data_IF_503180616089
#
_entry.id   IF_503180616089
#
_cell.length_a   1.000
_cell.length_b   1.000
_cell.length_c   1.000
_cell.angle_alpha   90.00
_cell.angle_beta   90.00
_cell.angle_gamma   90.00
#
_symmetry.space_group_name_H-M   'P 1'
#
loop_
_entity.id
_entity.type
_entity.pdbx_description
1 polymer ?
#
# COMPACT_ATOMS: atom_id res chain seq x y z
N UNK A 1 6.84 68.21 5.13
CA UNK A 1 6.70 67.46 3.45
C UNK A 1 5.43 66.43 4.54
N UNK A 2 4.28 67.18 3.92
CA UNK A 2 3.09 66.33 3.97
C UNK A 2 3.10 64.86 3.82
N UNK A 3 2.87 64.24 4.53
CA UNK A 3 2.39 62.33 4.63
C UNK A 3 1.24 62.55 3.53
N UNK A 4 1.31 61.98 1.88
CA UNK A 4 0.05 61.21 1.64
C UNK A 4 0.05 60.02 2.77
N UNK A 5 -1.12 60.36 3.55
CA UNK A 5 -1.97 58.82 3.66
C UNK A 5 -2.60 58.40 2.53
N UNK A 6 -2.02 57.09 1.58
CA UNK A 6 -2.74 56.44 0.61
C UNK A 6 -3.57 55.77 1.51
N UNK A 7 -4.90 56.09 1.27
CA UNK A 7 -6.39 56.20 1.65
C UNK A 7 -6.81 55.54 0.30
N UNK A 8 -6.43 54.11 -0.30
CA UNK A 8 -7.93 53.85 -0.93
C UNK A 8 -7.33 52.33 -1.13
N UNK A 9 -6.28 52.01 -0.67
CA UNK A 9 -6.34 49.75 -1.12
C UNK A 9 -7.29 49.93 -0.25
N UNK A 10 -8.07 49.08 -1.28
CA UNK A 10 -9.21 47.73 -1.33
C UNK A 10 -8.56 46.80 -0.40
N UNK A 11 -8.98 46.46 0.84
CA UNK A 11 -8.39 45.43 1.78
C UNK A 11 -8.53 44.17 0.45
N UNK A 12 -6.87 43.09 0.58
CA UNK A 12 -6.94 42.13 -0.25
C UNK A 12 -8.20 41.41 0.01
N UNK A 13 -8.98 40.80 0.53
CA UNK A 13 -10.14 40.09 0.45
C UNK A 13 -11.30 40.59 -0.18
N UNK A 14 -11.87 41.75 -0.31
CA UNK A 14 -12.39 42.65 -1.42
C UNK A 14 -12.18 42.24 -2.75
N UNK A 15 -10.39 42.54 -3.11
CA UNK A 15 -10.08 42.51 -4.28
C UNK A 15 -10.30 41.14 -5.46
N UNK A 16 -10.12 39.89 -3.95
CA UNK A 16 -10.41 38.69 -4.24
C UNK A 16 -11.82 38.42 -4.57
N UNK A 17 -12.45 38.71 -3.78
CA UNK A 17 -14.21 38.34 -3.80
C UNK A 17 -14.18 39.42 -5.31
N UNK A 18 -14.60 40.48 -5.21
CA UNK A 18 -14.69 41.06 -6.25
C UNK A 18 -14.25 40.84 -7.94
N UNK A 19 -13.23 40.02 -7.64
CA UNK A 19 -12.37 39.19 -9.28
C UNK A 19 -12.78 37.66 -9.31
N UNK A 20 -13.02 37.07 -8.46
CA UNK A 20 -13.18 35.34 -8.64
C UNK A 20 -14.33 35.35 -7.68
N UNK A 21 -15.34 36.17 -7.08
CA UNK A 21 -16.67 35.54 -6.66
C UNK A 21 -16.45 34.52 -5.28
N UNK A 22 -17.24 33.54 -5.74
CA UNK A 22 -17.48 32.15 -4.93
C UNK A 22 -16.73 31.13 -5.04
N UNK A 23 -15.17 31.34 -6.15
CA UNK A 23 -14.57 30.42 -6.33
C UNK A 23 -13.45 31.13 -5.26
N UNK A 24 -12.85 31.99 -4.56
CA UNK A 24 -12.15 31.99 -3.58
C UNK A 24 -13.14 32.58 -2.08
N UNK A 25 -12.95 31.60 -1.06
CA UNK A 25 -13.17 31.50 -0.16
C UNK A 25 -11.74 31.50 0.71
N UNK A 26 -12.17 33.00 1.75
CA UNK A 26 -11.84 32.93 2.71
C UNK A 26 -12.29 33.18 3.96
N UNK A 27 -11.90 32.64 4.94
CA UNK A 27 -12.34 32.77 6.51
C UNK A 27 -12.28 33.63 7.33
N UNK A 28 -12.28 33.76 8.58
CA UNK A 28 -12.35 35.03 9.52
C UNK A 28 -10.51 34.99 10.08
N UNK A 29 -10.19 35.98 10.36
CA UNK A 29 -8.89 36.49 11.04
C UNK A 29 -7.81 36.15 10.47
N UNK A 30 -7.85 36.15 9.19
CA UNK A 30 -6.59 35.59 8.46
C UNK A 30 -5.63 36.94 8.16
N UNK A 31 -4.22 36.70 8.37
CA UNK A 31 -3.35 37.85 7.90
C UNK A 31 -2.88 37.05 6.41
N UNK A 32 -3.09 37.88 5.67
CA UNK A 32 -2.61 37.42 3.82
C UNK A 32 -2.02 38.92 3.48
N UNK A 33 -0.35 38.44 2.81
CA UNK A 33 0.04 39.54 2.88
C UNK A 33 -0.99 40.28 1.20
N UNK A 34 -0.48 41.95 0.93
CA UNK A 34 -1.11 42.12 -0.17
C UNK A 34 -0.80 41.64 -1.51
N UNK A 35 0.38 41.11 -1.25
CA UNK A 35 1.02 40.20 -3.21
C UNK A 35 1.12 39.26 -2.89
N UNK A 36 -0.23 38.30 -2.29
CA UNK A 36 -0.21 37.23 -2.27
C UNK A 36 -0.95 37.08 -3.96
N UNK A 37 -0.34 35.95 -4.92
CA UNK A 37 -1.07 36.14 -6.16
C UNK A 37 -1.86 34.69 -5.74
N UNK A 38 -3.08 35.42 -6.65
CA UNK A 38 -4.51 34.09 -6.42
C UNK A 38 -4.69 33.80 -8.11
N UNK A 39 -4.34 32.60 -8.67
CA UNK A 39 -4.49 32.37 -10.27
C UNK A 39 -5.92 30.67 -9.84
N UNK A 40 -6.73 31.36 -10.50
CA UNK A 40 -7.94 30.49 -10.25
C UNK A 40 -8.92 30.31 -11.74
N UNK A 41 -8.55 29.35 -12.30
CA UNK A 41 -9.16 28.83 -13.76
C UNK A 41 -10.31 28.57 -13.42
N UNK A 42 -11.30 27.75 -15.09
CA UNK A 42 -12.44 27.41 -14.80
C UNK A 42 -12.22 26.05 -13.88
N UNK A 43 -13.84 26.53 -13.47
CA UNK A 43 -14.36 24.78 -12.52
C UNK A 43 -13.04 24.73 -11.23
N UNK A 44 -12.59 25.67 -10.72
CA UNK A 44 -11.32 25.70 -9.76
C UNK A 44 -11.95 26.73 -9.38
N UNK A 45 -11.17 26.06 -7.61
CA UNK A 45 -11.63 26.62 -6.53
C UNK A 45 -10.71 27.08 -5.37
N UNK A 46 -9.80 27.90 -4.57
CA UNK A 46 -9.00 28.12 -3.36
C UNK A 46 -10.20 28.11 -2.19
N UNK A 47 -9.92 27.32 -0.97
CA UNK A 47 -10.63 27.80 0.43
C UNK A 47 -9.47 27.94 1.58
N UNK A 48 -9.43 28.82 2.01
CA UNK A 48 -8.76 29.80 3.02
C UNK A 48 -9.35 29.27 4.20
N UNK A 49 -9.51 28.70 5.66
CA UNK A 49 -10.11 28.27 6.84
C UNK A 49 -9.97 29.39 7.71
N UNK A 50 -9.99 29.51 8.93
CA UNK A 50 -9.83 30.45 9.79
C UNK A 50 -8.88 30.67 10.43
N UNK A 51 -8.38 32.03 10.88
CA UNK A 51 -6.90 32.14 11.55
C UNK A 51 -5.38 31.69 10.34
N UNK A 52 -5.84 31.68 9.20
CA UNK A 52 -5.04 31.33 8.05
C UNK A 52 -3.67 32.82 7.89
N UNK A 53 -2.31 32.31 8.13
CA UNK A 53 -1.33 33.27 7.87
C UNK A 53 -0.35 32.80 6.27
N UNK A 54 -0.56 33.99 5.59
CA UNK A 54 0.08 33.63 4.54
C UNK A 54 1.02 34.71 4.31
N UNK A 55 2.21 34.99 3.85
CA UNK A 55 3.52 35.76 3.45
C UNK A 55 3.78 36.48 1.86
N UNK A 56 4.62 37.31 1.85
CA UNK A 56 4.73 37.41 0.59
C UNK A 56 5.21 36.46 -0.47
N UNK A 57 5.06 36.90 -1.65
CA UNK A 57 5.27 35.93 -2.54
C UNK A 57 4.82 34.72 -3.29
N UNK A 58 3.98 34.61 -2.23
CA UNK A 58 3.36 32.96 -2.21
C UNK A 58 2.44 33.12 -3.84
N UNK A 59 2.18 32.34 -3.99
CA UNK A 59 1.01 31.65 -5.19
C UNK A 59 -0.17 30.85 -4.89
N UNK A 60 -0.95 31.03 -4.95
CA UNK A 60 -2.06 30.07 -4.86
C UNK A 60 -2.54 29.50 -6.30
N UNK A 61 -2.06 28.54 -6.98
CA UNK A 61 -2.91 28.35 -8.29
C UNK A 61 -3.40 27.44 -8.61
N UNK A 62 -4.99 27.64 -8.62
CA UNK A 62 -5.39 26.31 -8.93
C UNK A 62 -6.04 26.48 -10.10
N UNK A 63 -5.63 25.65 -11.41
CA UNK A 63 -5.19 25.56 -13.13
C UNK A 63 -7.52 24.75 -13.11
N UNK A 64 -7.80 24.79 -14.11
CA UNK A 64 -8.59 24.19 -14.70
C UNK A 64 -8.84 23.08 -14.04
N UNK A 65 -10.06 23.21 -12.88
CA UNK A 65 -10.99 22.21 -12.29
C UNK A 65 -9.95 21.34 -11.27
N UNK A 66 -9.13 22.32 -10.41
CA UNK A 66 -8.01 22.04 -9.60
C UNK A 66 -8.29 22.65 -8.18
N UNK A 67 -8.52 22.09 -6.81
CA UNK A 67 -9.22 22.94 -5.99
C UNK A 67 -8.09 23.23 -4.71
N UNK A 68 -7.57 24.03 -4.38
CA UNK A 68 -6.51 24.31 -3.22
C UNK A 68 -7.66 25.03 -1.79
N UNK A 69 -7.20 23.82 -0.67
CA UNK A 69 -7.96 23.75 0.65
C UNK A 69 -6.93 24.29 1.83
N UNK A 70 -6.63 25.53 2.32
CA UNK A 70 -5.84 25.62 3.43
C UNK A 70 -7.02 25.58 4.78
N UNK A 71 -6.44 24.79 5.67
CA UNK A 71 -7.16 24.55 6.91
C UNK A 71 -6.72 25.50 7.94
N UNK A 72 -7.55 25.37 8.85
CA UNK A 72 -7.18 26.40 10.19
C UNK A 72 -6.63 26.52 10.36
N UNK A 73 -5.74 27.30 11.44
CA UNK A 73 -4.75 27.48 12.32
C UNK A 73 -3.29 27.44 11.48
N UNK A 74 -3.49 27.75 10.07
CA UNK A 74 -2.35 27.46 9.51
C UNK A 74 -1.47 28.51 8.55
N UNK A 75 -0.07 27.96 8.81
CA UNK A 75 1.15 28.68 8.41
C UNK A 75 1.63 28.95 7.35
N UNK A 76 1.27 29.85 6.15
CA UNK A 76 2.08 29.75 4.83
C UNK A 76 3.79 30.84 4.56
N UNK A 77 4.90 30.29 4.91
CA UNK A 77 6.27 31.16 4.53
C UNK A 77 5.49 31.78 3.24
N UNK A 78 7.41 32.69 3.57
CA UNK A 78 7.37 33.48 2.33
C UNK A 78 7.57 32.72 0.91
N UNK A 79 7.40 33.11 -0.41
CA UNK A 79 7.76 32.17 -1.62
C UNK A 79 7.29 31.21 -1.91
N UNK A 80 6.09 30.70 -0.76
CA UNK A 80 5.54 28.91 -1.28
C UNK A 80 4.45 29.43 -2.34
N UNK A 81 4.66 28.06 -3.05
CA UNK A 81 3.88 27.82 -4.34
C UNK A 81 3.51 26.44 -4.36
N UNK A 82 1.86 27.03 -4.11
CA UNK A 82 0.99 25.80 -4.59
C UNK A 82 0.16 25.92 -5.78
N UNK A 83 0.32 24.42 -6.63
CA UNK A 83 -0.18 24.49 -7.84
C UNK A 83 -0.86 23.12 -8.35
N UNK A 84 -2.58 23.19 -8.53
CA UNK A 84 -2.88 21.85 -7.91
C UNK A 84 -3.72 21.99 -9.79
N UNK A 85 -3.89 21.02 -9.84
CA UNK A 85 -4.84 20.24 -11.52
C UNK A 85 -5.48 19.49 -10.87
N UNK A 86 -5.71 18.75 -9.40
CA UNK A 86 -6.86 17.78 -9.02
C UNK A 86 -6.88 18.63 -7.63
N UNK A 87 -6.14 18.73 -6.57
CA UNK A 87 -6.41 18.81 -5.57
C UNK A 87 -4.93 19.39 -4.62
N UNK A 88 -4.92 20.26 -3.80
CA UNK A 88 -4.06 20.60 -2.75
C UNK A 88 -4.99 20.50 -1.24
N UNK A 89 -4.85 19.88 -0.80
CA UNK A 89 -5.43 19.77 1.00
C UNK A 89 -3.84 20.07 1.89
N UNK A 90 -4.27 21.30 2.49
CA UNK A 90 -3.29 21.63 3.56
C UNK A 90 -3.96 21.89 4.81
N UNK A 91 -3.90 20.31 5.68
CA UNK A 91 -4.71 20.73 7.02
C UNK A 91 -4.61 21.42 8.11
N UNK A 92 -5.52 21.75 8.95
CA UNK A 92 -5.12 22.56 10.30
C UNK A 92 -4.05 22.34 10.95
N UNK A 93 -3.48 23.70 11.19
CA UNK A 93 -2.61 23.69 11.93
C UNK A 93 -1.12 23.42 11.46
N UNK A 94 -1.21 22.86 10.18
CA UNK A 94 0.41 22.59 9.36
C UNK A 94 1.29 24.13 9.28
N UNK A 95 2.42 23.86 9.00
CA UNK A 95 3.24 25.06 8.96
C UNK A 95 4.39 24.99 7.97
N UNK A 96 4.16 25.66 6.47
CA UNK A 96 4.65 25.20 5.62
C UNK A 96 5.91 26.86 5.18
N UNK A 97 6.60 26.32 5.14
CA UNK A 97 7.87 27.27 5.54
C UNK A 97 8.30 28.31 4.44
N UNK A 98 9.38 28.59 4.06
CA UNK A 98 9.70 29.53 2.90
C UNK A 98 10.36 28.26 1.64
N UNK A 99 9.72 28.94 0.76
CA UNK A 99 10.06 28.45 -0.65
C UNK A 99 9.91 27.17 -0.99
N UNK A 100 8.50 26.90 -0.31
CA UNK A 100 7.96 25.63 -0.45
C UNK A 100 7.41 25.29 -1.31
N UNK A 101 7.52 24.37 -2.72
CA UNK A 101 7.36 23.99 -3.74
C UNK A 101 6.19 22.38 -4.10
N UNK A 102 4.80 23.03 -3.96
CA UNK A 102 3.76 21.81 -3.85
C UNK A 102 3.21 21.15 -5.46
N UNK A 103 3.22 20.54 -6.25
CA UNK A 103 2.84 20.23 -7.40
C UNK A 103 2.03 18.85 -7.27
N UNK A 104 0.43 19.26 -7.40
CA UNK A 104 -0.42 17.11 -7.36
C UNK A 104 0.07 17.37 -9.24
N UNK A 105 0.74 17.42 -10.05
CA UNK A 105 0.60 17.05 -11.40
C UNK A 105 2.13 17.14 -11.75
N UNK A 106 2.36 16.36 -13.10
CA UNK A 106 3.66 16.45 -13.87
C UNK A 106 3.11 16.71 -15.09
N UNK A 107 4.15 16.77 -16.20
CA UNK A 107 4.27 16.35 -17.41
C UNK A 107 4.28 14.96 -17.64
N UNK A 108 3.64 14.45 -18.83
CA UNK A 108 3.58 13.11 -19.38
C UNK A 108 4.69 12.66 -20.37
N UNK A 109 5.14 11.60 -20.12
CA UNK A 109 6.15 11.22 -21.01
C UNK A 109 5.70 11.47 -22.48
N UNK A 110 6.01 11.72 -23.39
CA UNK A 110 6.09 11.88 -24.75
C UNK A 110 6.10 10.41 -25.53
N UNK A 111 5.10 9.70 -25.51
CA UNK A 111 5.33 8.49 -26.26
C UNK A 111 3.90 8.35 -27.22
N UNK A 112 4.04 7.87 -28.37
CA UNK A 112 3.19 7.31 -28.96
C UNK A 112 1.56 7.62 -28.75
N UNK A 113 1.45 6.66 -27.31
CA UNK A 113 -0.05 6.77 -26.80
C UNK A 113 -0.24 8.45 -26.25
N UNK A 114 0.59 8.96 -25.67
CA UNK A 114 0.29 10.29 -25.25
C UNK A 114 -0.04 11.46 -26.32
N UNK A 115 0.44 11.46 -27.98
CA UNK A 115 0.57 12.24 -28.83
C UNK A 115 -0.71 12.26 -29.41
N UNK A 116 -1.27 13.26 -29.51
CA UNK A 116 -2.08 13.82 -31.13
C UNK A 116 -1.46 14.42 -32.12
N UNK A 117 -1.80 12.96 -33.22
CA UNK A 117 -1.29 13.71 -34.41
C UNK A 117 -1.12 14.76 -34.90
N UNK A 118 -0.50 15.91 -35.35
CA UNK A 118 0.00 16.90 -35.93
C UNK A 118 -0.52 18.41 -34.78
N UNK A 119 -0.38 18.01 -33.65
CA UNK A 119 -0.26 19.08 -32.69
C UNK A 119 1.65 19.40 -32.47
N UNK A 120 1.53 20.84 -32.31
CA UNK A 120 3.04 21.63 -32.31
C UNK A 120 3.99 20.97 -31.43
N UNK A 121 5.11 20.72 -31.10
CA UNK A 121 6.09 20.31 -30.52
C UNK A 121 5.78 20.71 -29.26
N UNK A 122 5.13 20.57 -28.21
CA UNK A 122 5.50 21.64 -26.92
C UNK A 122 5.77 20.36 -25.82
N UNK A 123 6.18 20.97 -24.65
CA UNK A 123 6.06 20.16 -23.28
C UNK A 123 4.61 19.91 -23.15
N UNK A 124 3.85 20.50 -23.18
CA UNK A 124 2.12 20.14 -22.43
C UNK A 124 1.47 19.26 -23.63
N UNK A 125 1.79 19.41 -24.67
CA UNK A 125 1.07 18.58 -25.75
C UNK A 125 0.97 17.18 -25.08
N UNK A 126 1.91 16.58 -24.73
CA UNK A 126 1.34 15.33 -24.02
C UNK A 126 0.73 14.98 -22.85
N UNK A 127 -0.17 15.86 -22.62
CA UNK A 127 -1.13 16.39 -20.86
C UNK A 127 0.15 15.92 -19.81
N UNK A 128 -0.83 16.08 -18.58
CA UNK A 128 -0.42 16.32 -17.61
C UNK A 128 -1.23 14.39 -16.37
N UNK A 129 -0.08 14.11 -15.84
CA UNK A 129 -0.53 13.24 -15.04
C UNK A 129 -0.72 13.65 -13.53
N UNK A 130 -1.63 13.50 -12.65
CA UNK A 130 -2.25 14.54 -11.73
C UNK A 130 -2.62 13.27 -10.54
N UNK A 131 -1.81 13.64 -9.03
CA UNK A 131 -2.90 13.00 -7.81
C UNK A 131 -2.96 13.77 -6.97
N UNK A 132 -3.70 13.82 -6.08
CA UNK A 132 -3.73 14.63 -4.98
C UNK A 132 -2.55 14.61 -4.13
N UNK A 133 -2.05 16.71 -3.58
CA UNK A 133 -1.32 16.34 -2.59
C UNK A 133 -2.11 16.59 -1.29
N UNK A 134 -1.64 16.03 0.01
CA UNK A 134 -2.05 15.91 0.97
C UNK A 134 -0.99 16.10 2.47
N UNK A 135 -1.24 17.39 3.18
CA UNK A 135 -0.59 18.25 4.18
C UNK A 135 -1.32 17.62 5.60
N UNK A 136 -1.34 16.29 6.05
CA UNK A 136 -2.11 16.40 7.18
C UNK A 136 -1.81 17.53 8.84
N UNK A 137 -2.93 17.33 9.22
CA UNK A 137 -3.16 18.07 10.53
C UNK A 137 -1.43 18.22 11.13
N UNK A 138 -1.09 19.05 11.93
CA UNK A 138 -0.12 19.73 12.68
C UNK A 138 1.55 19.15 11.74
N UNK A 139 1.36 18.76 10.45
CA UNK A 139 2.53 18.98 9.98
C UNK A 139 3.16 20.05 9.73
N UNK A 140 4.60 19.63 9.57
CA UNK A 140 5.94 20.92 9.40
C UNK A 140 6.55 20.45 8.17
N UNK A 141 6.44 21.34 7.30
CA UNK A 141 7.24 21.54 5.86
C UNK A 141 8.56 22.67 6.27
N UNK A 142 9.60 22.52 6.24
CA UNK A 142 10.44 22.69 6.41
C UNK A 142 10.90 23.81 5.15
N UNK A 143 11.67 24.84 5.22
CA UNK A 143 12.10 25.97 3.90
C UNK A 143 12.71 25.21 2.98
N UNK A 144 12.41 25.43 1.62
CA UNK A 144 12.94 24.60 0.37
C UNK A 144 12.42 22.97 0.34
N UNK A 145 11.45 22.65 0.53
CA UNK A 145 11.01 21.81 0.27
C UNK A 145 10.29 21.34 -1.07
N UNK A 146 10.43 20.54 -1.85
CA UNK A 146 9.35 20.30 -3.13
C UNK A 146 8.78 19.14 -3.08
N UNK A 147 7.51 18.56 -2.93
CA UNK A 147 6.63 17.68 -2.61
C UNK A 147 5.76 17.52 -4.04
N UNK A 148 6.02 16.40 -4.77
CA UNK A 148 5.60 15.46 -6.01
C UNK A 148 4.06 15.02 -5.95
N UNK A 149 3.25 14.98 -7.01
CA UNK A 149 2.25 14.38 -6.81
C UNK A 149 1.89 13.48 -6.13
N UNK A 150 1.06 12.93 -5.54
CA UNK A 150 0.43 11.80 -4.56
C UNK A 150 0.68 11.85 -3.51
N UNK A 151 1.41 12.53 -2.95
CA UNK A 151 2.05 12.45 -1.31
C UNK A 151 1.34 13.04 -0.60
N UNK A 152 1.19 11.91 0.33
CA UNK A 152 0.67 12.43 1.91
C UNK A 152 2.04 12.60 2.91
N UNK A 153 1.58 14.04 3.61
CA UNK A 153 2.48 14.02 4.70
C UNK A 153 1.96 14.06 6.14
N UNK A 154 2.16 12.95 6.85
CA UNK A 154 1.15 12.38 7.99
C UNK A 154 1.11 13.30 8.92
N UNK A 155 0.14 13.38 9.64
CA UNK A 155 -0.19 14.24 11.39
C UNK A 155 0.91 14.14 11.77
N UNK A 156 1.37 15.61 12.46
CA UNK A 156 2.73 15.78 12.93
C UNK A 156 4.24 15.77 12.05
N UNK A 157 4.00 14.86 11.22
CA UNK A 157 5.62 14.66 10.03
C UNK A 157 6.31 16.03 10.07
N UNK A 158 7.18 15.92 10.12
CA UNK A 158 8.26 16.73 10.02
C UNK A 158 9.44 16.55 8.62
N UNK A 159 9.31 17.76 7.65
CA UNK A 159 10.42 17.62 6.24
C UNK A 159 11.28 18.42 7.01
N UNK A 160 12.30 17.80 6.93
CA UNK A 160 13.67 18.26 6.65
C UNK A 160 13.45 19.80 5.31
N UNK A 161 14.36 20.87 5.75
CA UNK A 161 14.93 21.70 4.50
C UNK A 161 15.33 21.10 3.43
N UNK A 162 14.85 21.71 2.23
CA UNK A 162 15.83 20.95 1.13
C UNK A 162 15.48 19.76 0.87
N UNK A 163 14.34 18.95 1.32
CA UNK A 163 14.40 17.78 0.72
C UNK A 163 12.70 17.81 -0.46
N UNK A 164 13.13 16.64 -0.77
CA UNK A 164 12.28 16.17 -2.40
C UNK A 164 11.72 15.01 -1.98
N UNK A 165 10.59 15.28 -1.38
CA UNK A 165 9.33 14.22 -0.79
C UNK A 165 8.39 13.89 -2.31
N UNK A 166 8.88 12.63 -2.41
CA UNK A 166 8.76 12.02 -3.62
C UNK A 166 8.03 10.26 -3.40
N UNK A 167 7.37 10.19 -2.17
CA UNK A 167 6.57 9.82 -1.43
C UNK A 167 6.01 9.65 -0.07
N UNK A 168 4.84 9.40 0.07
CA UNK A 168 4.39 9.44 1.50
C UNK A 168 5.08 9.34 2.88
N UNK A 169 4.91 10.24 3.63
CA UNK A 169 5.54 10.60 4.70
C UNK A 169 4.28 9.97 6.02
N UNK A 170 5.29 8.96 7.08
CA UNK A 170 4.35 8.25 7.93
C UNK A 170 3.82 9.97 8.85
N UNK A 171 2.92 9.63 10.01
CA UNK A 171 2.84 10.56 10.71
C UNK A 171 3.86 10.56 12.10
N UNK A 172 3.85 11.37 12.40
CA UNK A 172 4.87 11.67 13.85
C UNK A 172 6.24 11.03 13.21
N UNK A 173 6.59 11.35 12.00
CA UNK A 173 8.15 11.11 11.95
C UNK A 173 9.02 11.84 11.34
N UNK A 174 10.26 12.12 11.24
CA UNK A 174 11.07 13.33 10.57
C UNK A 174 11.67 12.62 9.03
N UNK A 175 11.27 13.06 8.23
CA UNK A 175 11.92 12.39 6.73
C UNK A 175 12.76 14.19 5.90
N UNK A 176 14.06 13.61 5.86
CA UNK A 176 14.88 14.35 5.32
C UNK A 176 15.42 13.88 3.71
N UNK A 177 16.25 14.97 3.18
CA UNK A 177 17.00 14.74 1.85
C UNK A 177 16.24 14.85 0.37
N UNK A 178 17.11 13.86 -0.60
CA UNK A 178 16.30 14.29 -1.72
C UNK A 178 16.74 12.66 -2.35
N UNK A 179 15.81 12.03 -2.74
CA UNK A 179 14.38 12.07 -2.32
C UNK A 179 14.38 11.83 -0.29
N UNK A 180 12.96 12.28 -0.36
CA UNK A 180 12.58 12.26 1.39
C UNK A 180 12.71 10.94 2.04
N UNK A 181 13.54 10.67 2.48
CA UNK A 181 13.68 9.51 3.60
C UNK A 181 13.66 9.49 4.96
N UNK A 182 12.76 8.71 5.81
CA UNK A 182 12.28 9.22 7.27
C UNK A 182 13.77 8.47 8.10
N UNK A 183 13.98 9.48 8.86
CA UNK A 183 15.21 9.07 9.71
C UNK A 183 15.21 9.45 11.10
N UNK A 184 13.73 9.12 12.00
CA UNK A 184 13.04 9.36 12.89
C UNK A 184 11.80 9.09 13.09
N UNK A 185 11.68 8.82 14.37
CA UNK A 185 10.13 8.78 14.73
C UNK A 185 9.63 9.49 16.20
N UNK A 186 9.29 10.23 16.47
CA UNK A 186 8.46 10.78 17.98
C UNK A 186 7.34 10.24 18.51
N UNK A 187 7.04 10.33 19.41
CA UNK A 187 5.79 10.35 20.17
C UNK A 187 4.79 11.53 20.01
N UNK A 188 3.65 11.63 19.52
CA UNK A 188 2.77 12.18 19.42
C UNK A 188 1.02 11.89 19.33
N UNK A 189 0.62 12.36 19.95
CA UNK A 189 -0.76 11.73 20.03
C UNK A 189 -1.23 12.00 18.74
N UNK A 190 -2.32 11.21 17.61
CA UNK A 190 -2.76 11.44 16.27
C UNK A 190 -4.48 11.64 16.76
N UNK A 191 -4.76 12.49 16.19
CA UNK A 191 -5.98 12.89 16.18
C UNK A 191 -7.00 12.00 15.91
N UNK A 192 -7.96 11.40 16.72
CA UNK A 192 -8.48 9.90 16.88
C UNK A 192 -9.90 10.70 15.55
N UNK A 193 -10.30 11.16 15.36
CA UNK A 193 -11.26 11.52 14.50
C UNK A 193 -10.74 11.83 12.73
N UNK A 194 -9.31 11.77 12.70
CA UNK A 194 -8.77 11.81 11.58
C UNK A 194 -8.91 10.66 10.70
N UNK A 195 -9.01 10.47 9.49
CA UNK A 195 -9.32 9.23 8.90
C UNK A 195 -7.47 8.55 8.93
N UNK A 196 -7.80 7.44 9.46
CA UNK A 196 -6.89 6.45 8.99
C UNK A 196 -6.69 5.63 7.54
N UNK A 197 -5.54 5.72 7.22
CA UNK A 197 -5.61 4.31 6.08
C UNK A 197 -5.94 3.12 5.89
N UNK A 198 -6.99 2.94 5.32
CA UNK A 198 -7.40 1.74 5.78
C UNK A 198 -6.99 0.75 4.59
N UNK A 199 -6.42 -0.15 5.28
CA UNK A 199 -5.60 -0.99 3.33
C UNK A 199 -6.25 -2.37 3.48
N UNK A 200 -7.26 -3.19 2.35
CA UNK A 200 -7.98 -4.00 2.52
C UNK A 200 -6.95 -5.31 1.71
N UNK A 201 -6.66 -6.67 2.51
CA UNK A 201 -6.17 -7.26 2.24
C UNK A 201 -6.46 -8.71 1.50
N UNK A 202 -6.55 -9.12 0.74
CA UNK A 202 -7.19 -10.48 0.03
C UNK A 202 -6.16 -11.36 0.14
N UNK A 203 -6.20 -12.87 0.77
CA UNK A 203 -5.50 -13.66 0.74
C UNK A 203 -5.84 -14.65 0.01
N UNK A 204 -5.73 -15.48 -0.87
CA UNK A 204 -6.26 -16.23 -1.85
C UNK A 204 -5.32 -18.13 -1.87
N UNK A 205 -5.56 -18.87 -1.70
CA UNK A 205 -4.62 -20.27 -1.30
C UNK A 205 -4.89 -21.40 -0.73
N UNK A 206 -3.95 -21.99 -0.53
CA UNK A 206 -4.64 -23.52 0.19
C UNK A 206 -4.29 -23.65 1.43
N UNK A 207 -3.76 -24.69 1.79
CA UNK A 207 -3.45 -24.83 3.82
C UNK A 207 -2.29 -23.77 4.02
N UNK A 208 -1.46 -24.08 3.43
CA UNK A 208 -0.39 -22.66 3.78
C UNK A 208 -0.61 -21.45 4.20
N UNK A 209 -2.17 -20.53 3.44
CA UNK A 209 -2.40 -19.54 3.75
C UNK A 209 -3.90 -20.09 5.10
N UNK A 210 -4.66 -20.84 5.22
CA UNK A 210 -5.43 -20.86 5.66
C UNK A 210 -5.00 -21.53 7.07
N UNK A 211 -3.86 -22.06 7.88
CA UNK A 211 -3.12 -22.31 8.88
C UNK A 211 -4.57 -22.56 9.57
N UNK A 212 -4.78 -23.51 10.33
CA UNK A 212 -5.92 -23.36 11.29
C UNK A 212 -5.37 -23.75 12.45
N UNK A 213 -4.99 -23.49 13.77
CA UNK A 213 -4.42 -24.09 15.39
C UNK A 213 -5.96 -24.05 16.02
N UNK A 214 -6.02 -25.27 16.91
CA UNK A 214 -6.59 -25.71 17.82
C UNK A 214 -6.89 -24.57 18.81
N UNK A 215 -7.95 -23.92 19.42
CA UNK A 215 -7.93 -22.85 20.41
C UNK A 215 -8.95 -23.26 21.84
N UNK A 216 -8.35 -23.17 22.64
CA UNK A 216 -9.39 -23.02 24.05
C UNK A 216 -8.86 -21.63 24.89
N UNK A 217 -9.80 -20.78 24.77
CA UNK A 217 -10.07 -19.70 25.88
C UNK A 217 -8.27 -19.70 27.05
N UNK A 218 -8.26 -20.92 27.96
CA UNK A 218 -7.35 -21.10 28.78
C UNK A 218 -6.03 -21.01 28.34
N UNK A 219 -5.51 -21.45 27.17
CA UNK A 219 -4.27 -21.67 26.59
C UNK A 219 -3.84 -20.43 25.87
N UNK A 220 -4.93 -19.13 26.61
CA UNK A 220 -4.16 -17.54 26.09
C UNK A 220 -3.95 -16.85 27.61
N UNK A 221 -4.59 -17.36 28.26
CA UNK A 221 -4.28 -16.15 29.99
C UNK A 221 -3.64 -17.47 30.10
N UNK A 222 -2.18 -16.93 30.62
CA UNK A 222 -0.95 -17.25 31.28
C UNK A 222 -1.39 -17.72 32.63
N UNK A 223 -2.34 -17.15 33.37
CA UNK A 223 -3.03 -17.00 34.80
C UNK A 223 -4.03 -18.10 35.21
N UNK A 224 -4.40 -18.73 33.89
CA UNK A 224 -5.47 -20.18 33.93
C UNK A 224 -4.81 -20.23 32.97
N UNK A 225 -4.07 -21.22 32.81
CA UNK A 225 -3.42 -22.37 32.02
C UNK A 225 -3.92 -23.77 32.50
N UNK A 226 -4.17 -24.50 31.53
CA UNK A 226 -4.57 -25.84 32.20
C UNK A 226 -3.33 -26.53 33.41
N UNK A 227 -3.63 -27.54 34.09
CA UNK A 227 -2.62 -28.24 34.79
C UNK A 227 -2.15 -29.37 33.92
N UNK A 228 -0.71 -29.77 34.17
CA UNK A 228 -0.07 -30.63 33.62
C UNK A 228 -0.81 -32.07 33.34
N UNK A 229 -1.13 -32.29 32.34
CA UNK A 229 -2.60 -33.89 32.38
C UNK A 229 -3.78 -33.11 32.32
N UNK A 230 -4.11 -32.39 32.22
CA UNK A 230 -5.74 -31.79 32.32
C UNK A 230 -5.88 -31.70 30.56
N UNK A 231 -7.06 -32.52 30.32
CA UNK A 231 -8.00 -32.35 29.36
C UNK A 231 -8.93 -31.06 29.04
N UNK A 232 -8.43 -30.64 28.06
CA UNK A 232 -9.46 -29.16 27.50
C UNK A 232 -10.11 -29.66 26.69
N UNK A 233 -10.92 -29.45 26.06
CA UNK A 233 -11.95 -29.34 25.00
C UNK A 233 -11.49 -28.14 24.21
N UNK A 234 -11.36 -28.48 22.20
CA UNK A 234 -11.05 -27.58 21.70
C UNK A 234 -12.74 -26.84 21.55
N UNK A 235 -12.72 -25.28 21.50
CA UNK A 235 -13.90 -24.86 21.57
C UNK A 235 -13.43 -24.28 20.22
N UNK A 236 -12.46 -23.73 19.47
CA UNK A 236 -13.01 -23.04 18.08
C UNK A 236 -11.37 -23.26 17.18
N UNK A 237 -11.66 -22.99 16.28
CA UNK A 237 -10.14 -23.16 15.16
C UNK A 237 -10.04 -21.80 14.93
N UNK A 238 -8.60 -21.56 15.02
CA UNK A 238 -8.31 -19.88 14.98
C UNK A 238 -7.00 -19.89 13.86
N UNK A 239 -7.10 -18.82 12.38
CA UNK A 239 -5.84 -19.00 11.45
C UNK A 239 -5.18 -18.12 12.28
N UNK A 240 -3.95 -18.80 12.60
CA UNK A 240 -2.61 -18.82 13.27
C UNK A 240 -1.37 -18.92 12.69
N UNK A 241 -1.39 -19.24 11.09
CA UNK A 241 -0.17 -19.22 10.47
C UNK A 241 0.27 -18.17 9.69
N UNK A 242 1.45 -18.37 8.98
CA UNK A 242 1.99 -16.92 8.56
C UNK A 242 1.56 -15.35 8.43
N UNK A 243 -0.20 -15.54 7.60
CA UNK A 243 -0.73 -14.73 7.17
C UNK A 243 -0.98 -14.18 8.71
N UNK A 244 -1.37 -14.41 9.61
CA UNK A 244 -1.68 -13.87 10.82
C UNK A 244 -1.05 -13.16 11.24
N UNK A 245 0.35 -14.01 11.55
CA UNK A 245 1.81 -13.07 11.86
C UNK A 245 2.41 -12.21 11.61
N UNK A 246 2.19 -12.35 9.95
CA UNK A 246 2.51 -10.87 8.85
C UNK A 246 1.49 -9.93 9.07
N UNK A 247 0.57 -10.10 9.11
CA UNK A 247 -0.53 -9.07 8.99
C UNK A 247 -0.57 -8.32 10.74
N UNK A 248 -0.15 -8.99 11.64
CA UNK A 248 0.15 -8.35 13.02
C UNK A 248 1.71 -7.61 13.15
N UNK A 249 2.87 -8.07 12.41
CA UNK A 249 4.19 -7.55 11.87
C UNK A 249 3.51 -6.01 11.32
N UNK A 250 2.55 -6.27 10.30
CA UNK A 250 2.80 -4.94 9.49
C UNK A 250 1.62 -3.92 10.53
N UNK A 251 0.50 -4.23 11.11
CA UNK A 251 0.29 -3.44 12.56
C UNK A 251 1.02 -2.83 13.08
N UNK A 252 1.96 -3.68 13.57
CA UNK A 252 3.24 -2.79 14.34
C UNK A 252 4.21 -2.17 13.90
N UNK A 253 4.56 -2.60 12.86
CA UNK A 253 5.43 -1.41 11.63
C UNK A 253 4.48 -0.35 11.52
N UNK A 254 3.61 -0.23 11.12
CA UNK A 254 2.55 0.62 10.39
C UNK A 254 1.12 0.99 11.27
N UNK A 255 0.98 1.20 12.57
CA UNK A 255 0.51 1.63 13.91
C UNK A 255 -0.37 2.63 13.45
N UNK A 256 -0.40 3.04 11.94
CA UNK A 256 -1.55 4.14 11.76
C UNK A 256 -2.28 4.01 10.41
N UNK A 257 -2.18 2.75 10.14
CA UNK A 257 -3.12 2.24 9.23
C UNK A 257 -3.83 0.72 9.97
N UNK A 258 -5.21 0.96 9.34
CA UNK A 258 -5.96 -0.14 9.97
C UNK A 258 -5.58 -1.19 8.70
N UNK A 259 -5.60 -2.45 8.95
CA UNK A 259 -5.59 -3.68 7.97
C UNK A 259 -6.73 -4.43 8.65
N UNK A 260 -7.44 -4.64 7.34
CA UNK A 260 -8.57 -5.31 7.04
C UNK A 260 -7.53 -6.67 5.70
N UNK A 261 -8.36 -8.31 6.99
CA UNK A 261 -7.95 -9.30 6.23
C UNK A 261 -9.17 -10.33 5.59
N UNK A 262 -9.47 -10.28 4.45
CA UNK A 262 -9.97 -11.23 3.81
C UNK A 262 -9.62 -12.54 3.61
N UNK A 263 -9.11 -13.63 4.77
CA UNK A 263 -8.55 -14.67 4.10
C UNK A 263 -9.38 -15.96 3.49
N UNK A 264 -9.00 -16.24 2.43
CA UNK A 264 -10.03 -17.32 1.57
C UNK A 264 -8.92 -18.50 1.20
N UNK A 265 -8.23 -19.00 2.07
CA UNK A 265 -7.39 -19.79 2.04
C UNK A 265 -7.77 -20.99 2.67
N UNK A 266 -7.88 -21.86 2.12
CA UNK A 266 -8.88 -23.51 2.13
C UNK A 266 -8.00 -24.35 2.22
N UNK A 267 -7.85 -25.57 3.19
CA UNK A 267 -7.10 -26.58 3.11
C UNK A 267 -7.27 -27.41 2.36
N UNK A 268 -6.79 -28.14 1.47
CA UNK A 268 -6.22 -29.40 0.26
C UNK A 268 -7.11 -28.90 -1.10
N UNK A 269 -7.37 -27.59 -1.21
CA UNK A 269 -7.63 -26.44 -2.01
C UNK A 269 -6.49 -26.52 -3.58
N UNK A 270 -7.17 -27.14 -4.76
CA UNK A 270 -6.09 -26.70 -5.85
C UNK A 270 -6.25 -25.26 -6.34
N UNK A 271 -5.89 -25.63 -7.28
CA UNK A 271 -5.50 -24.13 -8.01
C UNK A 271 -7.50 -23.67 -8.97
N UNK A 272 -7.78 -25.28 -9.02
CA UNK A 272 -9.80 -25.14 -9.45
C UNK A 272 -10.68 -23.92 -8.59
N UNK A 273 -9.88 -24.57 -7.07
CA UNK A 273 -10.94 -24.54 -6.11
C UNK A 273 -10.58 -22.84 -6.08
N UNK A 274 -9.48 -22.78 -5.46
CA UNK A 274 -8.56 -21.56 -5.22
C UNK A 274 -9.55 -20.32 -6.70
N UNK A 275 -9.46 -20.67 -7.54
CA UNK A 275 -10.10 -19.94 -9.00
C UNK A 275 -11.45 -19.99 -8.43
N UNK A 276 -12.34 -20.74 -8.19
CA UNK A 276 -13.77 -20.77 -7.60
C UNK A 276 -14.06 -19.91 -6.85
N UNK A 277 -13.47 -20.04 -5.51
CA UNK A 277 -13.41 -19.17 -4.29
C UNK A 277 -13.25 -17.79 -4.72
N UNK A 278 -11.95 -17.18 -5.79
CA UNK A 278 -11.80 -16.10 -6.07
C UNK A 278 -12.76 -15.58 -6.85
N UNK A 279 -13.11 -15.93 -7.73
CA UNK A 279 -14.72 -15.89 -8.68
C UNK A 279 -15.59 -15.24 -7.91
N UNK A 280 -16.37 -16.40 -6.51
CA UNK A 280 -17.15 -16.16 -5.98
C UNK A 280 -16.81 -15.10 -5.07
N UNK A 281 -15.82 -14.10 -4.62
CA UNK A 281 -15.24 -12.97 -3.72
C UNK A 281 -15.58 -12.16 -4.73
N UNK A 282 -15.08 -11.90 -5.90
CA UNK A 282 -15.17 -11.17 -6.76
C UNK A 282 -16.15 -10.73 -7.22
N UNK A 283 -17.38 -11.32 -7.15
CA UNK A 283 -19.12 -11.52 -7.58
C UNK A 283 -19.81 -10.90 -6.64
N UNK A 284 -18.81 -11.00 -5.09
CA UNK A 284 -19.60 -10.63 -4.48
C UNK A 284 -19.34 -9.50 -4.09
N UNK A 285 -18.53 -8.65 -4.83
CA UNK A 285 -17.98 -7.42 -4.54
C UNK A 285 -16.46 -6.94 -4.02
N UNK A 286 -15.74 -8.13 -3.60
CA UNK A 286 -14.56 -8.00 -3.52
C UNK A 286 -13.68 -7.28 -4.23
N UNK A 287 -12.97 -6.37 -3.29
CA UNK A 287 -11.82 -5.50 -4.03
C UNK A 287 -10.59 -5.26 -2.90
N UNK A 288 -9.45 -4.84 -3.30
CA UNK A 288 -8.48 -4.92 -2.13
C UNK A 288 -7.46 -3.61 -3.07
N UNK A 289 -6.65 -3.63 -1.80
CA UNK A 289 -5.44 -2.99 -1.56
C UNK A 289 -4.24 -3.92 -2.04
N UNK A 290 -4.26 -5.13 -1.65
CA UNK A 290 -3.31 -5.97 -1.81
C UNK A 290 -3.94 -7.52 -1.98
N UNK A 291 -3.67 -8.03 -2.91
CA UNK A 291 -4.55 -9.56 -3.25
C UNK A 291 -3.22 -10.28 -3.01
N UNK A 292 -3.03 -11.16 -2.23
CA UNK A 292 -1.34 -12.74 -2.02
C UNK A 292 -2.67 -13.67 -2.90
N UNK A 293 -1.56 -14.21 -3.77
CA UNK A 293 -2.12 -15.47 -4.09
C UNK A 293 -0.74 -16.51 -4.09
N UNK A 294 -1.35 -17.81 -3.68
CA UNK A 294 -0.38 -18.89 -3.54
C UNK A 294 -0.93 -20.66 -3.60
N UNK A 295 -0.96 -20.84 -4.66
CA UNK A 295 -1.85 -22.27 -4.90
C UNK A 295 -0.64 -23.03 -5.81
N UNK A 296 -0.95 -24.34 -6.17
CA UNK A 296 -0.12 -25.45 -6.72
C UNK A 296 0.35 -26.81 -5.63
N UNK A 297 0.57 -26.67 -4.70
CA UNK A 297 0.86 -27.76 -3.99
C UNK A 297 -0.02 -28.77 -4.38
N UNK A 298 -0.99 -28.68 -3.77
CA UNK A 298 -2.31 -29.57 -3.94
C UNK A 298 -2.26 -30.46 -5.28
N UNK A 299 -2.29 -29.75 -5.87
CA UNK A 299 -2.51 -29.82 -7.99
C UNK A 299 -1.23 -30.97 -8.17
N UNK A 300 -0.20 -30.88 -7.77
CA UNK A 300 1.14 -31.60 -7.84
C UNK A 300 0.91 -32.71 -6.83
N UNK A 301 0.50 -33.15 -5.60
CA UNK A 301 0.45 -33.81 -4.35
C UNK A 301 -0.87 -34.67 -4.69
N UNK A 302 -2.02 -34.31 -5.56
CA UNK A 302 -2.98 -35.25 -5.69
C UNK A 302 -2.40 -36.13 -6.53
N UNK A 303 -1.55 -35.76 -7.39
CA UNK A 303 -1.13 -36.58 -9.18
C UNK A 303 -0.05 -38.19 -8.07
N UNK A 304 0.78 -37.63 -7.43
CA UNK A 304 1.98 -38.47 -6.95
C UNK A 304 1.32 -39.13 -5.76
N UNK A 305 -0.36 -38.80 -5.11
CA UNK A 305 -1.17 -39.83 -4.18
C UNK A 305 -2.19 -40.57 -5.11
N UNK A 306 -1.51 -41.02 -6.73
CA UNK A 306 -2.76 -41.62 -7.79
C UNK A 306 -3.88 -40.83 -7.77
N UNK A 307 -4.10 -39.82 -6.72
CA UNK A 307 -6.07 -39.57 -6.73
C UNK A 307 -5.99 -38.13 -8.16
N UNK A 308 -5.99 -38.74 -9.54
CA UNK A 308 -6.35 -38.15 -10.70
C UNK A 308 -7.12 -37.29 -10.73
N UNK A 309 -8.35 -37.47 -10.32
CA UNK A 309 -9.85 -36.75 -10.67
C UNK A 309 -9.42 -35.34 -9.78
N UNK A 310 -8.96 -35.58 -9.11
CA UNK A 310 -8.70 -34.34 -8.34
C UNK A 310 -7.29 -33.72 -8.37
N UNK A 311 -6.01 -34.05 -9.28
CA UNK A 311 -5.11 -33.42 -9.48
C UNK A 311 -5.34 -32.68 -10.76
N UNK A 312 -4.84 -31.38 -10.92
CA UNK A 312 -4.65 -30.50 -11.45
C UNK A 312 -3.15 -30.55 -12.38
N UNK A 313 -3.23 -30.70 -13.55
CA UNK A 313 -2.28 -31.04 -14.58
C UNK A 313 -1.40 -29.56 -15.05
N UNK A 314 -0.21 -29.60 -15.35
CA UNK A 314 0.10 -28.18 -15.38
C UNK A 314 0.03 -27.32 -16.59
N UNK A 315 -1.01 -27.60 -17.46
CA UNK A 315 -1.47 -27.11 -18.57
C UNK A 315 -2.87 -26.13 -18.03
N UNK A 316 -3.17 -27.14 -17.06
CA UNK A 316 -5.14 -26.47 -16.70
C UNK A 316 -4.50 -25.80 -15.28
N UNK A 317 -3.33 -25.74 -14.70
CA UNK A 317 -2.71 -24.68 -13.15
C UNK A 317 -2.39 -23.50 -14.21
N UNK A 318 -1.85 -23.47 -15.20
CA UNK A 318 -1.18 -22.19 -15.74
C UNK A 318 -2.29 -21.38 -16.80
N UNK A 319 -3.38 -21.90 -17.12
CA UNK A 319 -4.50 -21.25 -17.60
C UNK A 319 -5.34 -20.59 -16.03
N UNK A 320 -5.78 -21.96 -14.77
CA UNK A 320 -5.88 -21.30 -13.41
C UNK A 320 -5.42 -19.88 -13.03
N UNK A 321 -4.23 -20.68 -12.97
CA UNK A 321 -3.35 -19.07 -12.30
C UNK A 321 -3.47 -17.73 -13.05
N UNK A 322 -3.22 -17.89 -14.25
CA UNK A 322 -3.30 -16.84 -15.41
C UNK A 322 -4.56 -16.08 -15.58
N UNK A 323 -5.97 -16.74 -15.05
CA UNK A 323 -7.38 -16.47 -14.93
C UNK A 323 -7.28 -15.85 -14.21
N UNK A 324 -6.69 -16.39 -12.54
CA UNK A 324 -6.85 -15.60 -11.35
C UNK A 324 -6.13 -14.24 -11.21
N UNK A 325 -4.97 -14.47 -11.93
CA UNK A 325 -4.28 -13.12 -11.98
C UNK A 325 -4.94 -11.80 -12.80
N UNK A 326 -5.25 -12.41 -13.90
CA UNK A 326 -6.31 -11.60 -15.00
C UNK A 326 -7.84 -11.21 -14.17
N UNK A 327 -8.42 -11.78 -13.15
CA UNK A 327 -9.52 -11.23 -11.92
C UNK A 327 -8.97 -10.53 -11.32
N UNK A 328 -7.97 -10.90 -10.26
CA UNK A 328 -7.04 -9.45 -9.48
C UNK A 328 -6.39 -8.49 -10.10
N UNK A 329 -6.06 -8.23 -11.44
CA UNK A 329 -5.44 -7.17 -11.97
C UNK A 329 -6.93 -6.13 -12.22
N UNK A 330 -7.95 -7.03 -12.19
CA UNK A 330 -9.35 -5.91 -12.17
C UNK A 330 -9.82 -5.00 -11.17
N UNK A 331 -9.41 -5.92 -9.54
CA UNK A 331 -9.86 -5.85 -8.40
C UNK A 331 -9.18 -5.40 -7.16
N UNK A 332 -7.81 -5.55 -7.32
CA UNK A 332 -6.88 -5.07 -6.68
C UNK A 332 -5.60 -4.40 -7.14
N UNK A 333 -5.59 -3.50 -6.07
CA UNK A 333 -4.32 -2.15 -6.84
C UNK A 333 -2.88 -2.77 -6.83
N UNK A 334 -2.56 -3.89 -6.11
CA UNK A 334 -1.15 -4.64 -6.33
C UNK A 334 -1.69 -6.19 -5.85
N UNK A 335 -0.55 -7.50 -6.88
CA UNK A 335 -1.02 -8.36 -6.31
C UNK A 335 0.33 -8.89 -6.47
N UNK A 336 0.94 -9.70 -5.22
CA UNK A 336 1.47 -10.64 -4.70
C UNK A 336 1.72 -12.29 -5.00
N UNK A 337 2.27 -12.75 -5.54
CA UNK A 337 2.14 -14.43 -5.86
C UNK A 337 3.11 -14.87 -4.94
N UNK A 338 2.85 -15.63 -4.02
CA UNK A 338 3.80 -16.24 -3.19
C UNK A 338 4.33 -18.23 -3.95
N UNK A 339 4.94 -18.42 -4.11
CA UNK A 339 5.58 -19.61 -4.71
C UNK A 339 5.10 -20.94 -3.64
N UNK A 340 4.78 -21.90 -4.12
CA UNK A 340 4.80 -23.04 -2.86
C UNK A 340 5.89 -23.87 -2.82
N UNK A 341 6.36 -23.85 -0.86
CA UNK A 341 7.15 -24.76 -0.86
C UNK A 341 7.52 -26.06 -1.29
N UNK A 342 8.68 -26.61 -1.42
CA UNK A 342 8.70 -28.15 -1.08
C UNK A 342 7.95 -29.17 -0.23
N UNK A 343 7.68 -30.02 -0.84
CA UNK A 343 7.11 -31.44 0.31
C UNK A 343 7.93 -32.07 1.06
N UNK A 344 8.34 -31.93 2.61
CA UNK A 344 9.54 -32.32 2.76
C UNK A 344 9.73 -33.69 3.27
N UNK A 345 8.55 -34.46 3.67
CA UNK A 345 8.48 -35.78 3.40
C UNK A 345 6.88 -36.35 3.15
N UNK A 346 6.67 -37.47 2.88
CA UNK A 346 5.24 -37.97 2.88
C UNK A 346 5.77 -39.63 2.48
N UNK A 347 5.41 -40.61 2.98
CA UNK A 347 5.43 -41.98 3.23
C UNK A 347 4.35 -42.68 2.17
N UNK A 348 3.93 -42.33 1.50
CA UNK A 348 2.92 -42.84 0.40
C UNK A 348 2.82 -42.08 -0.81
N UNK A 349 4.43 -41.33 -1.10
CA UNK A 349 4.58 -40.85 -2.93
C UNK A 349 5.75 -41.06 -3.15
N UNK A 350 6.27 -40.52 -3.94
CA UNK A 350 8.04 -40.55 -4.34
C UNK A 350 7.90 -38.68 -4.32
N UNK A 351 8.29 -38.10 -3.35
CA UNK A 351 8.31 -36.95 -2.64
C UNK A 351 9.66 -36.29 -3.66
N UNK A 352 10.19 -36.97 -4.00
CA UNK A 352 11.90 -36.02 -4.99
C UNK A 352 10.90 -36.07 -6.22
N UNK A 353 10.37 -36.80 -6.96
CA UNK A 353 9.44 -36.74 -8.01
C UNK A 353 8.91 -35.67 -8.09
N UNK A 354 7.76 -35.43 -7.03
CA UNK A 354 6.56 -34.26 -6.76
C UNK A 354 7.34 -33.07 -6.50
N UNK A 355 8.67 -32.86 -5.84
CA UNK A 355 9.34 -31.56 -5.83
C UNK A 355 9.46 -30.90 -6.97
N UNK A 356 10.45 -32.25 -7.68
CA UNK A 356 10.47 -31.73 -9.66
C UNK A 356 9.86 -31.37 -10.20
N UNK A 357 8.58 -31.64 -10.27
CA UNK A 357 6.74 -31.48 -10.51
C UNK A 357 6.54 -29.81 -10.42
N UNK A 358 6.95 -30.01 -8.95
CA UNK A 358 6.32 -28.60 -8.05
C UNK A 358 7.37 -27.51 -8.62
N UNK A 359 8.26 -27.91 -9.24
CA UNK A 359 9.31 -26.56 -9.29
C UNK A 359 8.82 -26.05 -11.09
N UNK A 360 8.12 -26.95 -11.93
CA UNK A 360 7.71 -26.77 -12.76
C UNK A 360 6.65 -25.25 -12.55
N UNK A 361 5.28 -26.25 -11.60
CA UNK A 361 4.72 -24.89 -11.65
C UNK A 361 5.01 -23.79 -10.97
N UNK A 362 6.01 -23.64 -9.84
CA UNK A 362 6.37 -22.16 -9.66
C UNK A 362 7.00 -22.07 -10.56
N UNK A 363 7.53 -21.94 -11.56
CA UNK A 363 8.83 -21.35 -12.58
C UNK A 363 6.79 -21.14 -13.79
N UNK A 364 5.77 -21.67 -13.90
CA UNK A 364 4.81 -20.92 -14.63
C UNK A 364 4.11 -19.94 -13.20
N UNK A 365 3.81 -20.00 -12.79
CA UNK A 365 3.31 -18.77 -11.31
C UNK A 365 3.82 -17.64 -11.51
N UNK A 366 5.54 -18.08 -11.52
CA UNK A 366 6.64 -16.70 -11.78
C UNK A 366 6.17 -15.89 -12.87
N UNK A 367 6.38 -16.63 -14.11
CA UNK A 367 5.93 -16.12 -15.55
C UNK A 367 4.56 -15.46 -15.37
N UNK A 368 3.76 -16.38 -15.19
CA UNK A 368 2.33 -15.71 -15.03
C UNK A 368 2.14 -14.37 -13.89
N UNK A 369 2.99 -14.40 -12.99
CA UNK A 369 2.94 -13.33 -12.06
C UNK A 369 3.76 -11.52 -12.76
N UNK A 370 4.71 -11.91 -13.43
CA UNK A 370 5.04 -11.03 -14.62
C UNK A 370 4.40 -10.96 -15.35
N UNK A 371 4.04 -11.64 -16.19
CA UNK A 371 2.82 -10.95 -17.34
C UNK A 371 1.89 -10.20 -16.89
N UNK A 372 1.64 -9.97 -15.83
CA UNK A 372 0.59 -9.32 -14.53
C UNK A 372 0.88 -8.36 -14.21
N UNK A 373 2.48 -7.79 -14.00
CA UNK A 373 3.02 -6.97 -13.31
C UNK A 373 2.73 -7.44 -11.32
N UNK A 374 2.51 -8.32 -11.01
CA UNK A 374 2.52 -8.98 -9.87
C UNK A 374 3.99 -9.29 -9.72
N UNK A 375 4.38 -8.51 -8.34
CA UNK A 375 5.58 -9.44 -7.62
C UNK A 375 5.38 -11.12 -7.02
N UNK A 376 6.60 -11.51 -7.69
CA UNK A 376 6.81 -13.38 -7.39
C UNK A 376 7.59 -13.38 -6.23
N UNK A 377 7.27 -14.19 -4.97
CA UNK A 377 7.96 -14.39 -3.98
C UNK A 377 7.98 -15.97 -4.16
N UNK A 378 9.35 -16.24 -4.35
CA UNK A 378 10.16 -17.30 -3.77
C UNK A 378 10.52 -17.68 -2.84
N UNK A 379 9.96 -18.70 -2.23
CA UNK A 379 10.29 -19.15 -1.01
C UNK A 379 10.50 -20.47 -1.16
N UNK A 380 11.12 -21.25 -2.28
CA UNK A 380 11.56 -22.50 -2.17
C UNK A 380 12.82 -22.54 -1.73
N UNK A 381 13.44 -21.79 -2.09
CA UNK A 381 15.88 -21.88 -2.07
C UNK A 381 15.78 -21.69 -0.03
N UNK A 382 15.07 -20.71 0.16
CA UNK A 382 14.94 -20.23 1.70
C UNK A 382 14.22 -21.49 2.61
N UNK A 383 13.32 -21.74 2.46
CA UNK A 383 12.57 -23.22 2.81
C UNK A 383 14.10 -24.29 3.14
N UNK A 384 14.41 -24.64 1.74
CA UNK A 384 15.48 -25.48 1.43
C UNK A 384 16.34 -25.18 2.29
N UNK A 385 16.97 -24.22 2.16
CA UNK A 385 18.35 -23.57 3.12
C UNK A 385 18.01 -23.72 4.69
N UNK A 386 16.87 -23.09 5.03
CA UNK A 386 16.49 -23.88 6.24
C UNK A 386 16.61 -25.03 6.50
N UNK A 387 15.75 -25.98 6.15
CA UNK A 387 15.22 -27.83 6.06
C UNK A 387 16.55 -28.40 6.41
N UNK A 388 17.39 -27.75 5.06
CA UNK A 388 18.89 -28.87 5.33
C UNK A 388 19.80 -27.99 6.20
N UNK A 389 19.76 -26.93 7.07
CA UNK A 389 20.37 -26.85 8.14
C UNK A 389 19.58 -27.51 9.39
N UNK A 390 18.67 -27.82 9.19
CA UNK A 390 18.09 -28.42 10.20
C UNK A 390 17.75 -30.77 10.04
N UNK A 391 19.05 -30.43 8.82
CA UNK A 391 19.56 -32.07 8.25
C UNK A 391 18.56 -32.36 7.28
N UNK A 392 17.39 -32.23 6.78
CA UNK A 392 16.73 -32.52 5.39
C UNK A 392 17.88 -32.62 4.45
N UNK A 393 17.42 -33.09 3.17
CA UNK A 393 17.63 -33.67 2.11
C UNK A 393 16.60 -33.68 1.03
N UNK A 394 16.71 -32.70 -0.28
CA UNK A 394 15.69 -32.89 -1.24
C UNK A 394 16.54 -33.75 -2.13
N UNK A 395 17.51 -34.41 -1.87
CA UNK A 395 17.77 -35.59 -2.69
C UNK A 395 17.32 -37.45 -2.04
N UNK A 396 17.04 -37.37 -0.61
CA UNK A 396 16.08 -37.87 0.28
C UNK A 396 15.58 -37.26 1.34
N UNK A 397 14.15 -37.22 0.55
CA UNK A 397 13.22 -36.04 1.83
C UNK A 397 12.69 -37.09 2.57
N UNK A 398 13.20 -37.30 3.66
CA UNK A 398 12.67 -38.08 5.07
C UNK A 398 12.16 -37.14 6.13
N UNK A 399 11.54 -37.95 7.12
CA UNK A 399 11.49 -37.51 8.16
C UNK A 399 12.32 -36.71 9.38
N UNK A 400 12.45 -35.79 9.69
CA UNK A 400 13.48 -35.88 10.83
C UNK A 400 13.23 -36.77 12.06
N UNK A 401 14.30 -36.95 12.49
CA UNK A 401 14.35 -37.59 13.87
C UNK A 401 13.35 -37.03 14.82
N UNK A 402 13.04 -37.55 15.76
CA UNK A 402 12.06 -37.24 16.90
C UNK A 402 12.36 -35.90 17.82
N UNK A 403 11.39 -35.08 17.78
CA UNK A 403 12.04 -34.05 18.53
C UNK A 403 13.08 -33.26 17.61
N UNK A 404 13.76 -33.49 17.04
CA UNK A 404 14.10 -32.53 15.45
C UNK A 404 13.83 -31.21 15.38
N UNK A 405 14.04 -29.78 14.94
CA UNK A 405 13.50 -29.29 14.58
C UNK A 405 12.96 -29.44 13.11
N UNK A 406 12.06 -29.07 12.54
CA UNK A 406 11.57 -28.90 11.05
C UNK A 406 10.70 -28.08 10.60
N UNK A 407 10.65 -27.84 9.39
CA UNK A 407 10.06 -26.50 8.55
C UNK A 407 8.73 -27.00 8.18
N UNK A 408 8.45 -28.18 8.48
CA UNK A 408 7.19 -28.82 8.31
C UNK A 408 6.77 -29.64 9.52
N UNK A 409 5.29 -29.58 9.85
CA UNK A 409 4.64 -30.25 10.89
C UNK A 409 4.02 -31.81 10.49
N UNK A 410 3.67 -31.93 9.54
CA UNK A 410 3.80 -33.71 9.16
C UNK A 410 4.48 -34.27 8.09
N UNK A 411 5.13 -32.85 7.56
CA UNK A 411 6.03 -33.35 5.81
C UNK A 411 5.43 -32.15 5.01
N UNK A 412 4.09 -31.92 4.91
CA UNK A 412 3.15 -30.84 3.96
C UNK A 412 3.42 -29.73 4.76
N UNK A 413 2.29 -29.38 5.89
CA UNK A 413 2.04 -28.45 6.39
C UNK A 413 3.18 -28.02 7.12
N UNK A 414 3.11 -26.35 7.15
CA UNK A 414 4.49 -26.02 7.85
C UNK A 414 4.33 -26.28 9.38
N UNK A 415 5.62 -26.18 10.04
CA UNK A 415 5.65 -26.01 11.77
C UNK A 415 5.48 -24.88 11.75
N UNK A 416 5.80 -24.06 13.17
CA UNK A 416 5.49 -22.73 13.30
C UNK A 416 6.83 -22.38 12.94
N UNK A 417 8.09 -23.05 12.94
CA UNK A 417 9.36 -23.05 12.11
C UNK A 417 9.48 -22.31 10.67
N UNK A 418 8.45 -23.19 10.25
CA UNK A 418 8.10 -22.62 8.96
C UNK A 418 7.12 -21.49 8.37
N UNK A 419 5.99 -21.68 9.06
CA UNK A 419 5.56 -20.19 9.04
C UNK A 419 6.22 -18.93 8.96
N UNK A 420 6.94 -19.29 10.54
CA UNK A 420 7.65 -18.00 10.51
C UNK A 420 8.64 -17.23 9.16
N UNK A 421 9.26 -18.70 8.58
CA UNK A 421 10.16 -18.57 7.44
C UNK A 421 9.61 -17.54 6.50
N UNK A 422 8.27 -18.42 6.12
CA UNK A 422 7.77 -18.17 5.19
C UNK A 422 7.38 -16.37 5.34
N UNK A 423 6.96 -15.66 6.75
CA UNK A 423 6.29 -14.71 7.32
C UNK A 423 8.00 -14.09 6.92
N UNK A 424 8.70 -14.47 6.71
CA UNK A 424 10.47 -13.16 6.69
C UNK A 424 10.39 -13.18 5.63
N UNK A 425 10.29 -14.35 4.57
CA UNK A 425 10.53 -14.19 3.37
C UNK A 425 9.34 -12.93 2.70
N UNK A 426 8.22 -13.53 2.97
CA UNK A 426 7.49 -12.41 2.22
C UNK A 426 7.30 -11.06 2.78
N UNK A 427 7.25 -11.13 4.56
CA UNK A 427 7.84 -9.52 4.53
C UNK A 427 9.26 -8.32 4.09
N UNK A 428 9.93 -9.48 3.60
CA UNK A 428 11.31 -9.29 2.98
C UNK A 428 11.25 -8.53 1.56
N UNK A 429 10.17 -9.38 0.83
CA UNK A 429 9.92 -9.31 -0.34
C UNK A 429 8.57 -7.93 -0.85
N UNK A 430 7.77 -7.67 0.16
CA UNK A 430 7.09 -6.91 0.21
C UNK A 430 8.13 -5.90 0.60
N UNK A 431 8.88 -5.10 1.34
CA UNK A 431 9.57 -4.25 1.56
C UNK A 431 10.45 -4.00 0.43
N UNK A 432 10.78 -5.16 0.10
CA UNK A 432 11.96 -4.20 -1.26
C UNK A 432 11.13 -4.09 -2.31
N UNK A 433 10.27 -4.95 -2.68
CA UNK A 433 9.09 -4.33 -3.77
C UNK A 433 8.64 -3.07 -3.47
N UNK A 434 8.58 -2.23 -2.39
CA UNK A 434 7.47 -1.60 -1.87
C UNK A 434 6.21 -1.21 -1.97
N UNK A 435 5.58 -2.45 -1.60
CA UNK A 435 4.28 -3.45 -2.10
C UNK A 435 3.53 -2.13 -1.21
N UNK A 436 3.88 -1.62 0.30
CA UNK A 436 2.73 -1.47 1.00
C UNK A 436 2.83 0.08 0.58
N UNK A 437 3.96 0.75 0.61
CA UNK A 437 4.85 1.95 0.57
C UNK A 437 4.09 2.49 -0.61
N UNK A 438 4.11 1.24 -2.12
CA UNK A 438 3.31 2.25 -2.87
C UNK A 438 1.58 2.15 -2.96
N UNK A 439 1.42 1.54 -2.06
CA UNK A 439 -0.22 1.72 -1.53
C UNK A 439 -0.76 3.14 -0.90
N UNK A 440 0.38 3.67 -0.04
CA UNK A 440 0.22 5.06 0.42
C UNK A 440 0.90 6.15 -0.26
N UNK A 441 0.95 5.53 -1.50
CA UNK A 441 1.40 7.20 -2.49
C UNK A 441 0.04 6.89 -3.57
N UNK A 442 -0.86 7.94 -3.71
CA UNK A 442 -1.97 7.80 -4.73
C UNK A 442 -0.92 7.94 -6.15
N UNK A 443 -1.65 6.43 -6.81
CA UNK A 443 -1.12 6.85 -7.91
C UNK A 443 -1.32 7.95 -9.62
N UNK A 444 -0.85 8.01 -9.76
CA UNK A 444 -0.40 9.57 -10.75
C UNK A 444 -1.24 8.89 -12.14
N UNK A 445 -2.45 9.58 -12.23
CA UNK A 445 -3.69 9.31 -13.45
C UNK A 445 -3.98 10.20 -14.20
N UNK A 446 -4.26 9.84 -15.26
CA UNK A 446 -4.33 11.03 -16.55
C UNK A 446 -5.57 12.06 -15.80
N UNK A 447 -5.21 13.46 -16.45
CA UNK A 447 -6.54 14.10 -15.92
C UNK A 447 -7.80 14.15 -15.67
N UNK A 448 -8.23 13.22 -16.79
CA UNK A 448 -9.67 12.93 -17.03
C UNK A 448 -10.17 12.00 -15.82
N UNK A 449 -9.16 10.99 -15.60
CA UNK A 449 -9.52 9.74 -14.68
C UNK A 449 -9.00 10.05 -13.08
N UNK A 450 -8.05 11.13 -13.02
CA UNK A 450 -8.01 11.56 -11.44
C UNK A 450 -9.33 12.53 -10.81
N UNK A 451 -9.26 13.23 -12.05
CA UNK A 451 -10.92 14.02 -12.11
C UNK A 451 -12.47 12.91 -11.16
N UNK A 452 -12.32 11.38 -11.85
CA UNK A 452 -13.42 10.97 -11.98
C UNK A 452 -13.01 9.99 -10.13
N UNK A 453 -11.65 9.50 -9.86
CA UNK A 453 -10.98 8.17 -9.17
C UNK A 453 -10.55 9.96 -7.78
N UNK A 454 -10.73 10.69 -8.21
CA UNK A 454 -10.28 11.41 -6.81
C UNK A 454 -11.38 12.18 -6.70
N UNK A 455 -12.41 12.47 -6.91
CA UNK A 455 -13.32 13.23 -6.95
C UNK A 455 -13.93 13.02 -5.67
N UNK A 456 -14.15 12.34 -4.80
CA UNK A 456 -14.25 11.68 -3.38
C UNK A 456 -13.16 12.55 -2.61
#
# INVERSE_FOLDING_TARGET
MTSVTDTDSIALTDRVRARYGDAVHIGADCDIADDVDFVVDTDATITIGDRVSIRRGTTLQANTGGHITIGDDTALGENVVLSAMTRIHIGRGAGISNMVDIHDHNHRARTPDTLTPGEPITPWASGFDTAPVTIEPGAIVANKVSITAGVTIGQNARIGANAVVTASVPPNTTAVGAPARVTARHPGPLDPEHPRPQLRIGWFGTSLMEHYEAHNPRLAVQADLPEIGEQITVTEWRKRGYVHVLTTGWSTRYPWITFTTDNHGEGGATSRDVLTNLRAAVDAGGRWDLAVLGVGLNDVWRHHQGRMSEAVGIGEYDTNIRTALGLLSACARRIVVIGEPPIGWDPTIDVAAANGDLTEYNQRARRAAADHDAVFVDIWDDITYVATCFGWSPATPTAPAAEAPSVWADGVHLSEQGDETVRHITDQAITAHRVLDGLLTLDRLDRATAAREYAQ
#
